data_IF_639322694828
#
_entry.id   IF_639322694828
#
_cell.length_a   1.000
_cell.length_b   1.000
_cell.length_c   1.000
_cell.angle_alpha   90.00
_cell.angle_beta   90.00
_cell.angle_gamma   90.00
#
_symmetry.space_group_name_H-M   'P 1'
#
loop_
_entity.id
_entity.type
_entity.pdbx_description
1 polymer ?
#
# COMPACT_ATOMS: atom_id res chain seq x y z
N UNK A 1 -19.91 -20.67 -5.53
CA UNK A 1 -18.52 -20.74 -4.92
C UNK A 1 -17.92 -22.06 -4.59
N UNK A 2 -16.67 -22.08 -5.07
CA UNK A 2 -16.31 -23.52 -5.55
C UNK A 2 -15.51 -23.97 -3.80
N UNK A 3 -16.54 -25.13 -3.97
CA UNK A 3 -15.88 -25.67 -2.65
C UNK A 3 -14.56 -25.97 -2.75
N UNK A 4 -13.81 -27.07 -3.17
CA UNK A 4 -12.47 -26.87 -3.65
C UNK A 4 -11.67 -26.35 -2.95
N UNK A 5 -11.87 -24.89 -3.23
CA UNK A 5 -11.24 -23.87 -2.46
C UNK A 5 -11.40 -23.55 -1.19
N UNK A 6 -12.33 -23.80 -0.72
CA UNK A 6 -12.27 -23.57 0.96
C UNK A 6 -11.94 -24.75 1.73
N UNK A 7 -12.35 -26.39 1.31
CA UNK A 7 -11.17 -27.50 1.56
C UNK A 7 -9.38 -27.36 1.36
N UNK A 8 -9.16 -26.45 0.23
CA UNK A 8 -7.68 -26.18 0.25
C UNK A 8 -7.59 -25.20 1.44
N UNK A 9 -8.48 -23.98 1.40
CA UNK A 9 -8.45 -23.37 2.92
C UNK A 9 -8.24 -23.84 3.88
N UNK A 10 -9.04 -24.72 4.24
CA UNK A 10 -8.75 -25.98 5.65
C UNK A 10 -6.99 -26.35 5.70
N UNK A 11 -6.93 -27.18 4.76
CA UNK A 11 -5.40 -27.76 4.80
C UNK A 11 -4.60 -26.75 4.92
N UNK A 12 -4.86 -25.46 4.31
CA UNK A 12 -3.93 -24.63 4.49
C UNK A 12 -3.76 -24.27 6.21
N UNK A 13 -5.08 -24.10 6.76
CA UNK A 13 -5.14 -23.54 8.37
C UNK A 13 -4.48 -25.07 8.82
N UNK A 14 -4.92 -26.24 8.34
CA UNK A 14 -4.29 -27.53 9.27
C UNK A 14 -2.83 -27.48 9.29
N UNK A 15 -2.24 -27.02 7.92
CA UNK A 15 -0.49 -26.91 7.77
C UNK A 15 -0.08 -25.74 8.61
N UNK A 16 -0.66 -25.21 9.37
CA UNK A 16 -0.32 -23.86 10.32
C UNK A 16 0.41 -22.85 9.78
N UNK A 17 -0.75 -22.67 8.84
CA UNK A 17 -1.13 -21.25 8.28
C UNK A 17 -1.72 -20.33 8.84
N UNK A 18 -1.67 -19.32 9.08
CA UNK A 18 -2.16 -18.26 10.03
C UNK A 18 -3.62 -18.29 9.14
N UNK A 19 -5.09 -18.42 10.07
CA UNK A 19 -6.20 -18.26 9.58
C UNK A 19 -6.94 -16.74 8.85
N UNK A 20 -6.53 -15.81 9.35
CA UNK A 20 -6.63 -14.39 8.54
C UNK A 20 -5.97 -14.40 7.40
N UNK A 21 -4.70 -15.14 7.22
CA UNK A 21 -4.13 -14.72 5.76
C UNK A 21 -4.73 -15.92 4.62
N UNK A 22 -5.07 -16.73 5.23
CA UNK A 22 -5.80 -17.74 4.57
C UNK A 22 -7.05 -17.05 4.46
N UNK A 23 -8.00 -16.15 4.90
CA UNK A 23 -9.14 -16.09 4.30
C UNK A 23 -8.78 -14.85 3.64
N UNK A 24 -7.89 -13.96 3.57
CA UNK A 24 -7.41 -13.34 2.06
C UNK A 24 -7.23 -13.44 1.24
N UNK A 25 -6.31 -14.96 1.65
CA UNK A 25 -6.07 -15.32 0.10
C UNK A 25 -7.21 -16.13 -0.48
N UNK A 26 -8.63 -16.74 0.37
CA UNK A 26 -9.52 -16.98 -0.24
C UNK A 26 -10.50 -16.11 -0.52
N UNK A 27 -10.23 -14.91 0.20
CA UNK A 27 -11.63 -13.81 -0.58
C UNK A 27 -10.97 -13.56 -2.38
N UNK A 28 -9.18 -13.35 -2.29
CA UNK A 28 -8.29 -12.50 -3.01
C UNK A 28 -8.63 -13.88 -4.48
N UNK A 29 -8.69 -15.00 -3.93
CA UNK A 29 -9.20 -16.31 -5.22
C UNK A 29 -9.98 -16.27 -5.46
N UNK A 30 -11.95 -15.58 -4.97
CA UNK A 30 -12.64 -15.53 -5.59
C UNK A 30 -13.10 -14.80 -6.95
N UNK A 31 -12.25 -13.91 -6.98
CA UNK A 31 -12.19 -12.68 -7.84
C UNK A 31 -10.71 -12.87 -8.64
N UNK A 32 -9.69 -13.60 -8.53
CA UNK A 32 -8.26 -13.93 -9.01
C UNK A 32 -8.64 -15.49 -9.51
N UNK A 33 -8.65 -15.18 -10.59
CA UNK A 33 -8.22 -17.21 -11.11
C UNK A 33 -6.50 -17.56 -10.96
N UNK A 34 -5.57 -16.27 -11.19
CA UNK A 34 -4.47 -16.78 -10.96
C UNK A 34 -3.68 -17.16 -9.30
N UNK A 35 -4.89 -16.67 -8.44
CA UNK A 35 -4.88 -16.27 -6.72
C UNK A 35 -5.58 -18.21 -6.78
N UNK A 36 -6.53 -18.52 -7.14
CA UNK A 36 -7.10 -19.83 -7.07
C UNK A 36 -6.57 -20.87 -7.83
N UNK A 37 -5.76 -20.54 -8.72
CA UNK A 37 -4.70 -21.68 -9.12
C UNK A 37 -3.44 -21.97 -8.27
N UNK A 38 -2.91 -20.68 -7.78
CA UNK A 38 -1.60 -20.83 -7.08
C UNK A 38 -2.50 -22.03 -5.75
N UNK A 39 -3.23 -21.42 -5.36
CA UNK A 39 -4.32 -22.42 -4.12
C UNK A 39 -3.99 -24.01 -4.26
N UNK A 40 -4.33 -24.67 -5.83
CA UNK A 40 -4.44 -25.57 -6.10
C UNK A 40 -2.91 -26.14 -6.26
N UNK A 41 -1.81 -25.25 -6.81
CA UNK A 41 -0.44 -25.96 -7.18
C UNK A 41 0.00 -25.69 -4.93
N UNK A 42 -0.37 -25.41 -4.25
CA UNK A 42 0.24 -25.31 -3.21
C UNK A 42 -0.26 -26.78 -2.42
N UNK A 43 -1.86 -27.20 -2.73
CA UNK A 43 -2.41 -27.94 -2.11
C UNK A 43 -1.71 -29.55 -2.97
N UNK A 44 -1.34 -29.28 -4.29
CA UNK A 44 -1.00 -30.57 -4.93
C UNK A 44 0.66 -30.86 -5.18
N UNK A 45 1.41 -29.67 -4.15
CA UNK A 45 3.07 -29.92 -3.98
C UNK A 45 3.41 -30.82 -3.18
N UNK A 46 4.60 -31.65 -3.79
CA UNK A 46 5.04 -32.80 -3.03
C UNK A 46 5.93 -32.86 -1.68
N UNK A 47 6.45 -31.52 -1.59
CA UNK A 47 7.30 -31.11 -0.79
C UNK A 47 7.40 -29.67 -0.13
N UNK A 48 7.94 -29.69 0.98
CA UNK A 48 7.59 -28.15 1.79
C UNK A 48 8.41 -27.11 0.98
N UNK A 49 9.68 -27.36 0.27
CA UNK A 49 10.01 -26.28 -0.58
C UNK A 49 9.24 -25.77 -1.60
N UNK A 50 8.57 -26.15 -2.40
CA UNK A 50 7.73 -26.32 -3.53
C UNK A 50 6.25 -25.12 -2.96
N UNK A 51 5.63 -25.79 -1.85
CA UNK A 51 4.92 -25.28 -0.21
C UNK A 51 4.86 -23.63 -0.55
N UNK A 52 6.27 -23.60 0.23
CA UNK A 52 6.71 -22.24 0.51
C UNK A 52 7.17 -21.27 -0.52
N UNK A 53 7.75 -21.63 -1.24
CA UNK A 53 7.69 -20.86 -2.61
C UNK A 53 6.68 -20.46 -3.28
N UNK A 54 5.48 -21.38 -3.10
CA UNK A 54 4.01 -20.80 -3.64
C UNK A 54 3.52 -19.70 -3.02
N UNK A 55 3.41 -19.96 -1.36
CA UNK A 55 3.17 -18.99 -0.11
C UNK A 55 3.67 -17.58 -0.50
N UNK A 56 5.06 -17.84 -1.19
CA UNK A 56 5.62 -16.46 -1.36
C UNK A 56 4.95 -15.78 -2.61
N UNK A 57 4.79 -16.33 -3.15
CA UNK A 57 4.19 -16.26 -4.77
C UNK A 57 2.57 -15.47 -4.43
N UNK A 58 1.82 -16.15 -3.54
CA UNK A 58 0.57 -15.92 -3.12
C UNK A 58 0.70 -14.53 -2.04
N UNK A 59 1.56 -14.50 -1.81
CA UNK A 59 1.66 -13.17 -0.71
C UNK A 59 2.09 -12.03 -1.55
N UNK A 60 2.87 -11.97 -2.71
CA UNK A 60 3.54 -11.02 -3.46
C UNK A 60 2.31 -10.46 -4.48
N UNK A 61 1.10 -11.59 -4.58
CA UNK A 61 -0.05 -11.38 -5.18
C UNK A 61 -1.09 -10.40 -4.11
N UNK A 62 -0.60 -11.20 -2.63
CA UNK A 62 -1.72 -10.42 -1.65
C UNK A 62 -1.45 -8.54 -1.26
N UNK A 63 -0.16 -8.56 -1.30
CA UNK A 63 0.28 -7.25 -1.10
C UNK A 63 0.51 -6.50 -2.86
N UNK A 64 0.47 -6.78 -3.60
CA UNK A 64 -0.49 -6.11 -5.00
C UNK A 64 -1.47 -5.86 -4.99
N UNK A 65 -2.50 -6.21 -4.04
CA UNK A 65 -4.23 -6.35 -4.26
C UNK A 65 -4.25 -4.99 -3.74
N UNK A 66 -4.21 -4.21 -4.29
CA UNK A 66 -5.22 -3.06 -3.73
C UNK A 66 -6.55 -3.56 -4.35
N UNK A 67 -7.59 -3.08 -3.39
CA UNK A 67 -8.90 -3.13 -3.76
C UNK A 67 -9.32 -2.71 -5.27
N UNK A 68 -10.36 -3.63 -5.28
CA UNK A 68 -10.76 -2.90 -7.34
C UNK A 68 -11.01 -1.28 -7.38
N UNK A 69 -10.57 -0.39 -7.42
CA UNK A 69 -11.22 0.70 -7.80
C UNK A 69 -11.89 0.29 -9.34
N UNK A 70 -13.31 1.15 -8.82
CA UNK A 70 -14.44 1.03 -9.96
C UNK A 70 -13.70 1.32 -11.65
N UNK A 71 -13.44 0.19 -12.57
CA UNK A 71 -12.38 0.57 -14.02
C UNK A 71 -12.73 2.09 -13.81
N UNK A 72 -11.02 2.31 -14.07
CA UNK A 72 -10.12 3.57 -14.45
C UNK A 72 -10.87 4.24 -15.32
N UNK A 73 -11.77 5.59 -15.65
CA UNK A 73 -12.33 6.10 -16.72
C UNK A 73 -11.28 5.96 -17.73
N UNK A 74 -12.29 5.84 -19.02
CA UNK A 74 -11.15 5.59 -20.51
C UNK A 74 -10.46 6.86 -20.34
N UNK A 75 -9.10 6.66 -20.22
CA UNK A 75 -8.09 8.01 -19.91
C UNK A 75 -7.93 8.26 -21.33
N UNK A 76 -8.17 9.43 -21.37
CA UNK A 76 -7.94 10.22 -22.92
C UNK A 76 -6.21 10.35 -23.20
N UNK A 77 -6.03 10.32 -24.47
CA UNK A 77 -4.69 10.36 -24.84
C UNK A 77 -3.80 11.33 -24.30
N UNK A 78 -3.93 12.42 -23.77
CA UNK A 78 -3.52 13.83 -23.20
C UNK A 78 -3.32 13.38 -21.78
N UNK A 79 -4.15 12.41 -21.33
CA UNK A 79 -3.55 12.01 -20.18
C UNK A 79 -2.38 10.80 -19.74
N UNK A 80 -2.37 9.95 -21.06
CA UNK A 80 -1.87 9.22 -21.45
C UNK A 80 -0.63 9.43 -21.21
N UNK A 81 -0.13 10.78 -22.15
CA UNK A 81 0.88 11.24 -22.44
C UNK A 81 1.35 12.07 -20.82
N UNK A 82 0.50 12.80 -20.21
CA UNK A 82 0.76 13.16 -19.47
C UNK A 82 1.50 12.19 -18.04
N UNK A 83 0.62 10.91 -17.94
CA UNK A 83 0.87 9.96 -17.08
C UNK A 83 2.75 9.26 -17.98
N UNK A 84 2.81 9.04 -19.03
CA UNK A 84 4.09 8.78 -19.40
C UNK A 84 5.18 9.81 -19.36
N UNK A 85 4.77 11.11 -19.21
CA UNK A 85 5.84 11.91 -18.65
C UNK A 85 6.55 12.00 -17.71
N UNK A 86 5.38 12.41 -16.13
CA UNK A 86 5.31 11.69 -15.17
C UNK A 86 6.58 10.31 -14.63
N UNK A 87 5.94 9.43 -15.43
CA UNK A 87 6.93 8.18 -15.00
C UNK A 87 8.30 8.13 -15.39
N UNK A 88 8.41 8.69 -17.12
CA UNK A 88 9.62 9.45 -16.96
C UNK A 88 10.54 9.80 -16.15
N UNK A 89 9.98 11.19 -16.02
CA UNK A 89 11.05 12.26 -14.88
C UNK A 89 11.17 11.27 -13.97
N UNK A 90 9.99 10.72 -13.00
CA UNK A 90 10.34 9.57 -12.04
C UNK A 90 11.30 8.75 -12.12
N UNK A 91 11.55 8.16 -12.95
CA UNK A 91 12.75 6.95 -13.32
C UNK A 91 14.09 7.97 -13.53
N UNK A 92 14.37 8.86 -13.77
CA UNK A 92 15.35 10.12 -14.03
C UNK A 92 15.67 10.33 -12.98
N UNK A 93 15.05 10.71 -12.00
CA UNK A 93 15.19 11.36 -10.79
C UNK A 93 15.78 10.14 -10.01
N UNK A 94 14.92 9.04 -9.92
CA UNK A 94 15.42 7.57 -9.29
C UNK A 94 16.44 7.14 -9.74
N UNK A 95 17.35 7.34 -10.73
CA UNK A 95 18.68 6.97 -11.42
C UNK A 95 19.50 7.91 -11.03
N UNK A 96 19.49 8.85 -10.86
CA UNK A 96 20.35 10.07 -10.17
C UNK A 96 20.42 9.21 -8.95
N UNK A 97 19.41 9.18 -8.13
CA UNK A 97 19.94 8.82 -6.61
C UNK A 97 20.29 7.27 -6.04
N UNK A 98 20.45 6.28 -7.23
CA UNK A 98 20.79 5.07 -7.63
C UNK A 98 22.34 5.27 -8.14
N UNK A 99 22.54 6.58 -8.87
CA UNK A 99 23.81 6.76 -9.47
C UNK A 99 25.33 7.63 -8.12
N UNK A 100 24.12 8.59 -7.35
CA UNK A 100 24.55 8.46 -5.80
C UNK A 100 24.94 7.60 -4.81
N UNK A 101 24.64 6.48 -4.89
CA UNK A 101 24.75 5.57 -4.26
C UNK A 101 25.76 4.37 -4.56
N UNK A 102 26.39 4.61 -5.57
CA UNK A 102 27.53 3.29 -6.20
C UNK A 102 26.46 2.93 -7.33
N UNK A 103 25.61 3.00 -8.03
CA UNK A 103 25.18 2.79 -9.00
C UNK A 103 24.33 1.34 -8.89
N UNK A 104 23.57 0.91 -10.03
CA UNK A 104 22.54 0.05 -9.93
C UNK A 104 23.01 -1.26 -9.01
N UNK A 105 23.95 -1.92 -9.40
CA UNK A 105 24.39 -2.80 -8.30
C UNK A 105 24.46 -2.65 -7.04
N UNK A 106 25.41 -1.64 -6.63
CA UNK A 106 25.38 -1.16 -5.08
C UNK A 106 23.80 -1.23 -4.53
N UNK A 107 23.08 -0.48 -5.07
CA UNK A 107 21.48 -0.60 -4.65
C UNK A 107 20.72 -2.09 -4.36
N UNK A 108 21.03 -2.53 -5.93
CA UNK A 108 20.52 -4.02 -6.15
C UNK A 108 20.90 -5.00 -4.90
N UNK A 109 21.82 -4.96 -4.41
CA UNK A 109 22.34 -5.73 -3.99
C UNK A 109 22.29 -5.36 -1.95
N UNK A 110 21.95 -4.00 -1.79
CA UNK A 110 21.82 -3.79 -0.63
C UNK A 110 20.22 -3.79 -0.30
N UNK A 111 19.07 -3.37 -1.59
CA UNK A 111 18.12 -3.61 -1.46
C UNK A 111 17.63 -5.27 -1.55
N UNK A 112 18.10 -6.20 -1.77
CA UNK A 112 18.23 -7.55 -2.32
C UNK A 112 17.04 -8.24 -3.24
N UNK A 113 17.33 -6.94 -4.36
CA UNK A 113 17.14 -6.92 -5.93
C UNK A 113 17.68 -7.21 -6.52
N UNK A 114 17.19 -8.96 -7.53
CA UNK A 114 18.31 -8.75 -8.89
C UNK A 114 18.40 -7.63 -9.68
N UNK A 115 19.79 -7.58 -9.57
CA UNK A 115 20.40 -6.24 -10.77
C UNK A 115 19.75 -6.43 -11.83
N UNK A 116 19.57 -7.63 -12.46
CA UNK A 116 18.77 -7.57 -13.83
C UNK A 116 17.25 -6.97 -13.92
N UNK A 117 16.82 -7.37 -12.53
CA UNK A 117 15.33 -7.02 -12.13
C UNK A 117 15.38 -4.91 -11.72
N UNK A 118 16.21 -4.85 -11.63
CA UNK A 118 16.60 -3.09 -11.19
C UNK A 118 16.33 -2.78 -12.64
N UNK A 119 17.66 -2.95 -13.59
CA UNK A 119 17.67 -2.23 -14.84
C UNK A 119 16.73 -2.49 -15.66
N UNK A 120 15.87 -3.81 -15.64
CA UNK A 120 15.00 -3.67 -16.60
C UNK A 120 13.29 -2.94 -16.38
N UNK A 121 13.27 -2.71 -14.78
CA UNK A 121 12.60 -1.65 -14.08
C UNK A 121 12.90 -0.20 -14.97
N UNK A 122 13.97 0.05 -14.52
CA UNK A 122 14.71 1.31 -15.11
C UNK A 122 14.38 1.62 -16.26
N UNK A 123 14.73 0.68 -17.59
CA UNK A 123 14.00 0.97 -18.96
C UNK A 123 12.63 0.54 -18.94
N UNK A 124 11.63 0.22 -17.77
CA UNK A 124 10.39 -0.35 -18.70
C UNK A 124 9.60 1.05 -18.85
N UNK A 125 8.51 1.22 -19.04
CA UNK A 125 6.98 1.94 -19.34
C UNK A 125 6.60 1.37 -17.63
N UNK A 126 6.70 0.75 -17.13
CA UNK A 126 6.07 0.55 -15.76
C UNK A 126 6.59 0.77 -14.62
N UNK A 127 5.39 1.53 -13.65
CA UNK A 127 5.39 1.81 -12.21
C UNK A 127 6.15 0.62 -11.53
N UNK A 128 7.28 0.75 -10.53
CA UNK A 128 7.62 0.25 -9.82
C UNK A 128 6.20 -0.47 -8.65
N UNK A 129 6.30 -1.75 -8.48
CA UNK A 129 5.57 -2.11 -7.39
C UNK A 129 5.63 -1.77 -5.97
N UNK A 130 4.84 -1.65 -5.06
CA UNK A 130 5.10 -1.55 -3.37
C UNK A 130 6.08 -2.13 -2.99
N UNK A 131 6.10 -3.47 -3.55
CA UNK A 131 7.25 -4.72 -2.66
C UNK A 131 8.60 -3.81 -3.25
N UNK A 132 8.51 -3.68 -4.97
CA UNK A 132 10.15 -3.12 -4.70
C UNK A 132 10.36 -1.96 -4.62
N UNK A 133 9.64 -0.56 -4.13
CA UNK A 133 9.71 0.68 -3.78
C UNK A 133 10.40 0.29 -2.58
N UNK A 134 9.84 -0.64 -1.52
CA UNK A 134 10.36 -1.16 -0.13
C UNK A 134 12.01 -1.49 -0.20
N UNK A 135 12.46 -2.40 -1.06
CA UNK A 135 13.63 -3.03 -1.62
C UNK A 135 14.51 -1.98 -1.84
N UNK A 136 14.19 -1.28 -2.81
CA UNK A 136 14.74 0.17 -3.35
C UNK A 136 15.27 1.52 -2.13
N UNK A 137 14.48 1.83 -1.59
CA UNK A 137 14.31 2.11 -0.57
C UNK A 137 15.50 1.78 0.70
N UNK A 138 15.30 0.53 0.77
CA UNK A 138 15.99 -0.24 1.59
C UNK A 138 17.75 -0.11 1.00
N UNK A 139 18.00 -0.31 -0.33
CA UNK A 139 19.08 -0.64 -0.76
C UNK A 139 19.48 1.09 -0.92
N UNK A 140 18.80 2.50 -1.25
CA UNK A 140 19.27 3.43 -0.90
C UNK A 140 19.57 3.91 0.89
N UNK A 141 18.97 3.14 1.23
CA UNK A 141 19.26 3.82 3.00
C UNK A 141 18.27 5.00 3.29
N UNK A 142 17.04 4.82 2.70
CA UNK A 142 16.17 6.50 2.71
C UNK A 142 14.58 5.74 2.97
N UNK A 143 13.87 6.55 3.17
CA UNK A 143 12.66 6.09 3.34
C UNK A 143 11.47 6.06 2.21
N UNK A 144 10.69 5.35 2.11
CA UNK A 144 9.35 4.57 0.76
C UNK A 144 9.10 5.97 0.38
N UNK A 145 8.61 7.33 1.46
CA UNK A 145 8.08 8.32 1.33
C UNK A 145 8.88 9.12 0.12
N UNK A 146 10.48 9.39 0.46
CA UNK A 146 11.77 9.75 -0.22
C UNK A 146 11.58 9.56 -2.03
N UNK A 147 11.46 8.10 -1.90
CA UNK A 147 11.13 7.66 -3.30
C UNK A 147 9.81 7.65 -4.31
N UNK A 148 9.07 7.99 -3.66
CA UNK A 148 7.55 7.59 -3.81
C UNK A 148 7.61 8.20 -5.07
N UNK A 149 7.05 7.95 -6.28
CA UNK A 149 6.06 8.59 -7.28
C UNK A 149 5.99 10.49 -7.44
N UNK A 150 5.15 10.61 -6.42
CA UNK A 150 4.50 12.06 -6.62
C UNK A 150 5.67 12.62 -5.77
N UNK A 151 6.61 11.95 -4.64
CA UNK A 151 8.06 13.06 -4.29
C UNK A 151 9.39 13.04 -5.26
N UNK A 152 9.07 12.36 -6.38
CA UNK A 152 10.67 12.46 -7.13
C UNK A 152 10.10 13.03 -8.31
N UNK A 153 8.48 13.85 -8.86
CA UNK A 153 8.31 14.28 -9.84
C UNK A 153 8.73 15.67 -9.88
N UNK A 154 10.19 15.98 -10.09
CA UNK A 154 10.67 17.31 -10.73
C UNK A 154 9.61 17.90 -12.20
N UNK A 155 9.08 19.44 -11.54
CA UNK A 155 8.11 19.75 -12.55
C UNK A 155 6.89 20.85 -11.78
N UNK A 156 6.81 20.39 -10.65
CA UNK A 156 6.75 21.25 -9.45
C UNK A 156 7.39 21.71 -8.85
N UNK A 157 7.78 23.50 -9.15
CA UNK A 157 8.73 23.75 -8.10
C UNK A 157 8.85 23.15 -6.17
N UNK A 158 10.20 22.45 -6.22
CA UNK A 158 9.97 22.46 -4.28
C UNK A 158 9.72 23.90 -3.80
N UNK A 159 9.10 23.43 -3.02
CA UNK A 159 8.79 24.25 -1.59
C UNK A 159 9.68 23.54 -0.70
N UNK A 160 11.27 24.18 -0.92
CA UNK A 160 11.75 23.87 0.36
C UNK A 160 11.27 24.27 1.88
N UNK A 161 10.70 23.22 2.40
CA UNK A 161 10.78 23.69 3.76
C UNK A 161 12.11 23.20 4.59
N UNK A 162 13.05 24.60 4.64
CA UNK A 162 13.84 24.44 5.33
C UNK A 162 13.29 24.38 6.96
N UNK A 163 13.84 22.95 7.90
CA UNK A 163 13.95 22.98 8.76
C UNK A 163 15.06 23.69 9.49
N UNK A 164 14.38 25.07 9.74
CA UNK A 164 15.44 25.57 10.98
C UNK A 164 14.29 26.04 12.17
N UNK A 165 14.67 25.22 13.21
CA UNK A 165 14.20 25.23 14.30
C UNK A 165 12.68 26.16 14.44
N UNK A 166 12.20 25.23 15.84
CA UNK A 166 11.79 25.95 17.41
C UNK A 166 10.36 27.12 16.91
N UNK A 167 9.14 26.78 17.35
CA UNK A 167 7.97 27.26 18.15
C UNK A 167 6.99 27.86 17.27
N UNK A 168 5.66 27.89 17.41
CA UNK A 168 4.92 28.72 17.17
C UNK A 168 4.67 28.99 15.65
N UNK A 169 3.41 28.36 15.09
CA UNK A 169 2.36 29.04 15.28
C UNK A 169 1.18 28.16 14.11
N UNK A 170 0.13 27.49 14.65
CA UNK A 170 -1.21 27.07 14.43
C UNK A 170 -1.53 26.13 14.17
N UNK A 171 -1.54 25.11 14.89
CA UNK A 171 -2.56 24.69 15.43
C UNK A 171 -3.68 25.42 15.87
N UNK A 172 -4.73 25.20 14.86
CA UNK A 172 -6.37 26.33 14.82
C UNK A 172 -6.73 26.34 13.12
N UNK A 173 -6.85 25.44 12.41
CA UNK A 173 -8.13 25.33 11.70
C UNK A 173 -9.48 25.03 12.36
N UNK A 174 -9.30 24.14 13.62
CA UNK A 174 -10.54 24.32 13.81
C UNK A 174 -11.16 24.97 14.96
N UNK A 175 -11.48 26.65 14.63
CA UNK A 175 -12.67 27.57 14.58
C UNK A 175 -12.69 28.19 13.60
N UNK A 176 -13.56 28.33 12.93
CA UNK A 176 -13.82 29.58 11.90
C UNK A 176 -15.55 29.59 12.54
N UNK A 177 -16.16 30.54 12.54
CA UNK A 177 -17.25 30.43 13.33
C UNK A 177 -18.63 31.22 11.80
N UNK A 178 -17.48 31.30 10.98
CA UNK A 178 -18.42 32.10 9.33
C UNK A 178 -19.03 30.89 8.60
N UNK A 179 -18.31 29.29 8.81
CA UNK A 179 -19.02 28.17 8.72
C UNK A 179 -19.92 27.28 9.51
N UNK A 180 -20.30 27.94 10.84
CA UNK A 180 -21.70 27.39 11.58
C UNK A 180 -23.34 27.84 10.29
N UNK A 181 -23.12 28.49 9.57
CA UNK A 181 -24.13 29.28 9.01
C UNK A 181 -25.12 28.76 7.82
N UNK A 182 -23.85 27.60 7.30
CA UNK A 182 -24.27 27.07 5.69
C UNK A 182 -25.34 26.10 6.14
N UNK A 183 -26.63 26.52 4.95
CA UNK A 183 -27.97 26.03 4.59
C UNK A 183 -28.13 24.08 4.53
N UNK A 184 -26.60 23.96 3.92
CA UNK A 184 -26.39 22.54 4.19
C UNK A 184 -26.66 21.55 4.69
N UNK A 185 -26.88 21.85 6.32
CA UNK A 185 -27.24 20.97 7.27
C UNK A 185 -28.13 21.18 8.04
N UNK A 186 -29.28 21.77 7.64
CA UNK A 186 -30.91 21.73 8.76
C UNK A 186 -31.25 20.62 8.59
N UNK A 187 -31.18 19.65 7.67
CA UNK A 187 -32.15 18.48 7.21
C UNK A 187 -31.79 16.77 7.58
N UNK A 188 -30.56 16.84 8.62
CA UNK A 188 -29.95 15.84 9.00
C UNK A 188 -30.02 15.84 10.79
N UNK A 189 -31.27 15.33 11.27
CA UNK A 189 -31.44 14.45 12.42
C UNK A 189 -30.56 13.10 12.59
N UNK A 190 -29.56 12.97 13.66
CA UNK A 190 -28.74 11.73 13.95
C UNK A 190 -30.10 11.18 14.21
N UNK A 191 -29.84 9.85 13.87
CA UNK A 191 -31.60 9.28 14.79
C UNK A 191 -30.88 8.45 15.96
N UNK A 192 -31.99 8.48 16.83
CA UNK A 192 -31.75 8.12 18.37
C UNK A 192 -31.32 7.02 18.96
N UNK A 193 -30.40 6.73 18.11
CA UNK A 193 -29.67 5.36 18.22
C UNK A 193 -28.32 5.95 18.97
N UNK A 194 -27.67 6.89 18.35
CA UNK A 194 -26.62 7.35 18.21
C UNK A 194 -26.84 8.63 19.92
N UNK A 195 -27.88 8.85 20.38
CA UNK A 195 -27.82 9.44 21.94
C UNK A 195 -27.74 7.90 22.78
N UNK A 196 -28.34 6.85 22.70
CA UNK A 196 -27.82 6.18 23.90
C UNK A 196 -26.38 5.85 24.16
N UNK A 197 -25.90 5.24 23.11
CA UNK A 197 -24.39 5.17 22.99
C UNK A 197 -23.15 6.06 23.66
N UNK A 198 -23.72 7.22 23.80
CA UNK A 198 -22.65 7.87 24.59
C UNK A 198 -22.94 8.18 26.26
N UNK A 199 -24.34 7.69 26.93
CA UNK A 199 -24.80 7.59 27.91
C UNK A 199 -23.77 6.40 28.53
N UNK A 200 -23.18 5.69 28.16
CA UNK A 200 -23.01 4.39 28.96
C UNK A 200 -21.41 4.22 28.60
N UNK A 201 -20.35 4.78 28.37
CA UNK A 201 -18.73 4.77 28.11
C UNK A 201 -18.52 5.44 29.57
N UNK A 202 -18.71 6.30 30.09
CA UNK A 202 -18.06 7.00 30.77
C UNK A 202 -17.42 6.57 31.94
N UNK A 203 -18.16 5.19 32.94
CA UNK A 203 -18.04 4.70 33.96
C UNK A 203 -16.82 3.51 33.91
N UNK A 204 -16.03 3.26 32.92
CA UNK A 204 -14.98 2.34 33.46
C UNK A 204 -13.25 3.23 33.56
N UNK A 205 -13.59 3.87 33.41
CA UNK A 205 -12.20 5.06 33.29
C UNK A 205 -11.76 5.18 34.79
N UNK A 206 -12.67 5.70 35.86
CA UNK A 206 -12.36 5.93 36.78
C UNK A 206 -11.93 5.10 38.08
N UNK A 207 -11.74 3.74 37.56
CA UNK A 207 -11.20 2.85 38.95
C UNK A 207 -9.80 2.15 38.96
N UNK A 208 -9.12 2.63 38.26
CA UNK A 208 -7.68 2.04 38.21
C UNK A 208 -6.32 3.29 38.09
N UNK A 209 -7.02 3.75 39.08
CA UNK A 209 -5.90 5.02 39.44
C UNK A 209 -5.88 5.58 41.23
N UNK A 210 -6.38 4.02 41.49
CA UNK A 210 -6.09 3.93 43.32
C UNK A 210 -5.74 2.25 43.47
N UNK A 211 -4.46 1.90 42.68
CA UNK A 211 -3.33 0.70 43.25
C UNK A 211 -2.39 0.87 43.13
#
# INVERSE_FOLDING_TARGET
MNPELEDIARLMVKAGIQPRWVEAVLGLARSSEGVADLMLLWASAENDEDRDGTLACIQDLLDDHEPAVIAPPIRSHRELNATGERLRSYKDALRTLIDAKGGVSAVARGGGLPQPSLSRLLSSGAWPRASTLNRLAKGLGVDVATIHPDQLSVGTKPVIVMATSEVLLVALTASDPALADAPFWRDHEPSSETRRRRAHGGRRAARDRAR
#
